data_IF_789888249257
#
_entry.id   IF_789888249257
#
_cell.length_a   1.000
_cell.length_b   1.000
_cell.length_c   1.000
_cell.angle_alpha   90.00
_cell.angle_beta   90.00
_cell.angle_gamma   90.00
#
_symmetry.space_group_name_H-M   'P 1'
#
loop_
_entity.id
_entity.type
_entity.pdbx_description
1 polymer ?
#
# COMPACT_ATOMS: atom_id res chain seq x y z
N UNK A 1 10.66 -36.24 -49.41
CA UNK A 1 9.31 -36.14 -48.47
C UNK A 1 10.29 -35.08 -47.18
N UNK A 2 10.06 -33.63 -46.94
CA UNK A 2 10.42 -32.90 -46.55
C UNK A 2 9.50 -32.69 -45.33
N UNK A 3 10.14 -32.92 -44.12
CA UNK A 3 9.25 -32.66 -42.73
C UNK A 3 9.70 -31.45 -42.20
N UNK A 4 9.01 -30.39 -42.32
CA UNK A 4 9.10 -28.99 -42.27
C UNK A 4 8.38 -29.09 -40.32
N UNK A 5 9.58 -28.62 -39.17
CA UNK A 5 9.83 -28.71 -38.19
C UNK A 5 9.17 -27.62 -38.22
N UNK A 6 7.79 -27.78 -37.34
CA UNK A 6 7.43 -26.20 -36.94
C UNK A 6 7.91 -26.17 -35.37
N UNK A 7 9.23 -25.15 -35.39
CA UNK A 7 9.18 -24.96 -34.37
C UNK A 7 7.67 -23.69 -33.52
N UNK A 8 7.56 -24.17 -32.78
CA UNK A 8 6.05 -23.77 -32.09
C UNK A 8 7.16 -22.58 -31.51
N UNK A 9 6.76 -21.56 -31.34
CA UNK A 9 7.17 -20.10 -31.21
C UNK A 9 6.84 -19.93 -29.42
N UNK A 10 7.89 -20.26 -28.87
CA UNK A 10 7.52 -20.10 -27.21
C UNK A 10 7.30 -19.25 -27.17
N UNK A 11 6.46 -18.54 -26.73
CA UNK A 11 4.90 -17.20 -26.39
C UNK A 11 6.30 -17.05 -25.23
N UNK A 12 7.29 -15.70 -25.12
CA UNK A 12 7.94 -15.37 -24.37
C UNK A 12 7.13 -14.86 -23.26
N UNK A 13 7.01 -15.28 -22.25
CA UNK A 13 6.24 -14.68 -20.72
C UNK A 13 6.85 -13.78 -20.36
N UNK A 14 6.73 -12.49 -21.02
CA UNK A 14 6.97 -10.78 -20.67
C UNK A 14 7.05 -10.70 -19.12
N UNK A 15 8.21 -10.62 -18.79
CA UNK A 15 8.67 -10.50 -17.10
C UNK A 15 8.39 -8.92 -16.79
N UNK A 16 8.52 -8.09 -17.94
CA UNK A 16 7.84 -6.59 -17.40
C UNK A 16 7.11 -6.53 -16.22
N UNK A 17 5.79 -7.01 -16.57
CA UNK A 17 4.62 -6.50 -15.80
C UNK A 17 4.70 -7.42 -14.25
N UNK A 18 5.70 -8.30 -14.00
CA UNK A 18 6.33 -8.98 -12.90
C UNK A 18 6.78 -7.69 -12.14
N UNK A 19 7.96 -7.51 -12.85
CA UNK A 19 8.71 -6.35 -12.13
C UNK A 19 8.05 -5.24 -12.11
N UNK A 20 7.36 -4.99 -12.63
CA UNK A 20 6.57 -3.22 -12.53
C UNK A 20 5.75 -3.35 -11.14
N UNK A 21 5.23 -4.60 -11.02
CA UNK A 21 3.90 -5.17 -9.77
C UNK A 21 5.25 -5.21 -8.73
N UNK A 22 6.52 -5.73 -8.42
CA UNK A 22 7.33 -6.24 -7.47
C UNK A 22 8.05 -3.95 -6.98
N UNK A 23 7.78 -3.58 -8.03
CA UNK A 23 8.50 -2.08 -7.69
C UNK A 23 7.25 -1.11 -6.79
N UNK A 24 6.02 -1.43 -7.63
CA UNK A 24 4.65 -0.71 -7.38
C UNK A 24 4.68 -0.99 -6.06
N UNK A 25 4.75 -2.46 -5.61
CA UNK A 25 4.31 -2.83 -4.47
C UNK A 25 5.90 -2.33 -3.08
N UNK A 26 6.75 -2.44 -3.76
CA UNK A 26 7.77 -1.85 -2.94
C UNK A 26 8.17 -0.40 -2.84
N UNK A 27 7.28 0.25 -3.59
CA UNK A 27 7.12 1.69 -3.15
C UNK A 27 6.25 2.15 -2.47
N UNK A 28 4.96 1.33 -2.87
CA UNK A 28 3.93 1.42 -1.50
C UNK A 28 4.25 1.15 -0.24
N UNK A 29 4.90 -0.14 0.24
CA UNK A 29 5.18 -0.67 1.47
C UNK A 29 6.15 0.13 2.00
N UNK A 30 7.57 0.47 1.05
CA UNK A 30 8.37 1.06 1.81
C UNK A 30 7.84 2.45 1.71
N UNK A 31 7.32 3.60 1.31
CA UNK A 31 7.26 4.56 1.79
C UNK A 31 5.91 4.65 2.76
N UNK A 32 5.21 3.88 3.22
CA UNK A 32 4.53 3.33 3.82
C UNK A 32 5.09 3.35 5.45
N UNK A 33 6.07 2.03 5.50
CA UNK A 33 6.44 2.33 6.70
C UNK A 33 7.92 3.07 7.02
N UNK A 34 8.13 3.77 6.25
CA UNK A 34 9.39 5.01 6.19
C UNK A 34 8.76 6.58 6.74
N UNK A 35 7.50 6.42 6.40
CA UNK A 35 6.98 7.55 6.85
C UNK A 35 6.31 7.55 8.46
N UNK A 36 5.58 6.15 8.69
CA UNK A 36 4.95 6.00 9.88
C UNK A 36 5.76 6.14 10.73
N UNK A 37 7.14 5.09 10.98
CA UNK A 37 7.57 4.38 11.59
C UNK A 37 9.11 4.98 11.77
N UNK A 38 9.70 5.68 10.72
CA UNK A 38 10.76 6.48 10.56
C UNK A 38 10.59 8.05 10.89
N UNK A 39 9.88 8.46 9.69
CA UNK A 39 9.89 10.18 9.78
C UNK A 39 8.97 10.66 10.78
N UNK A 40 7.98 9.59 11.29
CA UNK A 40 6.83 10.68 11.60
C UNK A 40 7.33 10.77 13.35
N UNK A 41 7.77 9.77 14.10
CA UNK A 41 8.63 9.64 15.33
C UNK A 41 9.79 10.26 15.27
N UNK A 42 10.55 10.41 14.19
CA UNK A 42 11.49 11.91 14.56
C UNK A 42 11.06 13.07 14.29
N UNK A 43 9.98 13.50 13.14
CA UNK A 43 9.79 15.26 13.95
C UNK A 43 9.28 15.03 15.06
N UNK A 44 8.26 14.06 15.55
CA UNK A 44 7.60 14.23 16.84
C UNK A 44 8.93 14.41 18.14
N UNK A 45 10.27 14.11 17.67
CA UNK A 45 11.34 13.71 18.84
C UNK A 45 12.04 15.08 18.09
N UNK A 46 11.81 15.85 17.47
CA UNK A 46 13.09 16.91 16.57
C UNK A 46 12.05 18.00 17.10
N UNK A 47 10.84 18.86 16.77
CA UNK A 47 10.62 19.69 16.25
C UNK A 47 8.99 19.90 17.70
N UNK A 48 8.14 20.87 17.92
CA UNK A 48 7.56 21.38 18.75
C UNK A 48 5.93 20.38 17.66
N UNK A 49 5.43 20.36 19.02
CA UNK A 49 4.34 19.12 18.92
C UNK A 49 3.10 19.58 17.77
N UNK A 50 2.87 20.91 17.29
CA UNK A 50 2.04 21.39 16.64
C UNK A 50 2.57 21.67 15.21
N UNK A 51 3.88 21.77 15.04
CA UNK A 51 4.66 22.05 13.72
C UNK A 51 4.85 20.35 13.54
N UNK A 52 5.08 19.74 14.20
CA UNK A 52 5.35 17.70 14.02
C UNK A 52 3.90 17.29 13.45
N UNK A 53 2.92 17.80 14.14
CA UNK A 53 1.66 17.38 13.97
C UNK A 53 0.97 17.59 12.45
N UNK A 54 1.18 18.58 11.78
CA UNK A 54 1.07 19.55 10.44
C UNK A 54 1.91 19.10 10.01
N UNK A 55 3.28 19.25 10.11
CA UNK A 55 3.82 17.95 8.49
C UNK A 55 3.97 16.51 8.64
N UNK A 56 3.28 16.27 9.87
CA UNK A 56 2.69 14.56 10.15
C UNK A 56 1.61 14.49 8.93
N UNK A 57 0.30 15.05 8.93
CA UNK A 57 -0.62 15.24 8.52
C UNK A 57 -0.12 15.24 7.13
N UNK A 58 0.39 16.65 6.46
CA UNK A 58 0.69 16.41 5.20
C UNK A 58 1.52 15.49 4.24
N UNK A 59 2.43 14.74 5.23
CA UNK A 59 2.77 13.32 4.99
C UNK A 59 2.14 12.30 5.12
N UNK A 60 1.40 12.33 5.37
CA UNK A 60 0.42 10.95 5.51
C UNK A 60 -1.13 11.29 4.48
N UNK A 61 -1.01 12.75 4.18
CA UNK A 61 -1.65 12.70 3.35
C UNK A 61 -0.89 12.42 1.86
N UNK A 62 0.15 12.66 1.59
CA UNK A 62 0.35 11.96 0.47
C UNK A 62 0.94 10.37 0.21
N UNK A 63 1.01 10.22 1.16
CA UNK A 63 1.41 9.00 1.51
C UNK A 63 -0.42 7.97 1.50
N UNK A 64 -0.98 8.48 1.85
CA UNK A 64 -2.46 7.89 1.23
C UNK A 64 -2.75 7.87 -0.33
N UNK A 65 -2.52 9.11 -0.70
CA UNK A 65 -2.89 9.20 -2.01
C UNK A 65 -1.91 8.45 -2.97
N UNK A 66 -0.48 8.35 -3.11
CA UNK A 66 0.57 7.27 -3.26
C UNK A 66 -0.01 5.58 -2.83
N UNK A 67 -0.88 5.76 -1.85
CA UNK A 67 -1.56 4.34 -1.66
C UNK A 67 -2.52 3.95 -2.55
N UNK A 68 -3.75 4.71 -2.53
CA UNK A 68 -4.51 5.04 -3.70
C UNK A 68 -4.21 4.39 -5.72
N UNK A 69 -2.99 5.16 -5.49
CA UNK A 69 -2.83 5.22 -6.86
C UNK A 69 -1.93 3.54 -7.07
N UNK A 70 -1.21 3.31 -6.17
CA UNK A 70 -0.78 1.85 -6.37
C UNK A 70 -1.63 1.07 -6.25
N UNK A 71 -2.72 1.07 -5.13
CA UNK A 71 -3.14 -0.26 -4.73
C UNK A 71 -4.05 -0.36 -5.94
N UNK A 72 -4.59 0.85 -6.74
CA UNK A 72 -5.88 0.35 -7.85
C UNK A 72 -4.85 -0.33 -8.96
N UNK A 73 -3.77 0.21 -9.29
CA UNK A 73 -2.30 0.33 -10.23
C UNK A 73 -2.41 -1.48 -10.14
N UNK A 74 -1.81 -1.83 -9.18
CA UNK A 74 -1.52 -3.44 -8.21
C UNK A 74 -2.85 -3.96 -8.75
N UNK A 75 -4.05 -3.52 -8.01
CA UNK A 75 -5.40 -4.63 -7.95
C UNK A 75 -5.37 -4.60 -10.08
N UNK A 76 -5.48 -3.78 -11.05
CA UNK A 76 -5.29 -3.94 -12.12
C UNK A 76 -4.76 -5.24 -12.50
N UNK A 77 -2.90 -4.56 -12.28
CA UNK A 77 -2.12 -5.34 -12.62
C UNK A 77 -2.16 -7.33 -12.18
N UNK A 78 -2.27 -7.53 -10.94
CA UNK A 78 -2.86 -8.31 -10.77
C UNK A 78 -3.74 -9.46 -11.21
N UNK A 79 -5.15 -8.45 -11.42
CA UNK A 79 -5.94 -9.30 -12.61
C UNK A 79 -5.61 -9.72 -13.95
N UNK A 80 -4.61 -8.72 -14.61
CA UNK A 80 -3.91 -9.11 -15.91
C UNK A 80 -2.99 -10.49 -15.57
N UNK A 81 -2.37 -10.28 -14.64
CA UNK A 81 -1.76 -11.00 -14.68
C UNK A 81 -2.29 -12.88 -14.60
N UNK A 82 -3.35 -12.75 -13.15
CA UNK A 82 -4.02 -13.81 -12.90
C UNK A 82 -4.78 -14.54 -14.01
N UNK A 83 -5.38 -13.63 -14.92
CA UNK A 83 -5.91 -14.39 -16.35
C UNK A 83 -5.18 -15.08 -17.06
N UNK A 84 -3.76 -14.12 -17.23
CA UNK A 84 -2.44 -14.98 -17.49
C UNK A 84 -2.16 -15.75 -17.03
N UNK A 85 -2.71 -16.74 -16.29
CA UNK A 85 -2.35 -17.89 -15.80
C UNK A 85 -1.46 -17.90 -14.12
N UNK A 86 -1.12 -17.07 -14.29
CA UNK A 86 -0.81 -16.98 -12.88
C UNK A 86 -0.72 -16.33 -11.64
N UNK A 87 -1.29 -17.90 -11.32
CA UNK A 87 -2.67 -18.27 -9.71
C UNK A 87 -1.98 -17.66 -8.83
N UNK A 88 -0.83 -17.41 -8.59
CA UNK A 88 -0.33 -17.06 -7.30
C UNK A 88 -0.49 -15.45 -7.10
N UNK A 89 -1.32 -14.62 -7.87
CA UNK A 89 -1.81 -13.32 -7.65
C UNK A 89 -2.77 -13.34 -7.74
N UNK A 90 -4.04 -14.60 -7.56
CA UNK A 90 -5.18 -14.25 -7.08
C UNK A 90 -5.53 -13.96 -5.50
N UNK A 91 -4.06 -14.38 -4.92
CA UNK A 91 -4.12 -14.28 -3.11
C UNK A 91 -3.17 -12.77 -3.26
N UNK A 92 -2.81 -12.54 -3.62
CA UNK A 92 -1.96 -11.14 -3.81
C UNK A 92 -3.40 -9.97 -3.48
N UNK A 93 -4.39 -10.78 -4.39
CA UNK A 93 -5.54 -9.29 -4.78
C UNK A 93 -6.39 -9.48 -3.73
N UNK A 94 -6.52 -10.42 -2.43
CA UNK A 94 -7.29 -9.85 -1.03
C UNK A 94 -6.69 -9.26 -0.66
N UNK A 95 -5.30 -9.46 -0.28
CA UNK A 95 -4.66 -8.70 0.42
C UNK A 95 -4.27 -7.15 0.31
N UNK A 96 -4.42 -7.16 -1.21
CA UNK A 96 -4.07 -5.70 -1.94
C UNK A 96 -6.11 -5.06 -1.34
N UNK A 97 -7.07 -5.53 -1.70
CA UNK A 97 -8.06 -5.09 -1.42
C UNK A 97 -7.98 -4.65 -0.17
N UNK A 98 -7.58 -5.57 0.81
CA UNK A 98 -7.87 -5.33 2.19
C UNK A 98 -6.82 -3.99 2.67
N UNK A 99 -5.35 -4.04 1.85
CA UNK A 99 -4.78 -2.61 1.78
C UNK A 99 -5.62 -1.51 1.70
N UNK A 100 -6.09 -1.71 0.30
CA UNK A 100 -6.33 -0.13 -0.19
C UNK A 100 -7.90 0.03 0.29
N UNK A 101 -8.68 -0.70 1.33
CA UNK A 101 -9.97 -0.76 1.79
C UNK A 101 -9.33 0.18 3.15
N UNK A 102 -8.15 0.04 4.01
CA UNK A 102 -7.53 0.60 4.79
C UNK A 102 -7.33 2.14 4.16
N UNK A 103 -6.48 2.15 3.45
CA UNK A 103 -6.29 3.41 2.65
C UNK A 103 -7.38 4.52 2.30
N UNK A 104 -8.61 3.80 1.82
CA UNK A 104 -9.61 4.64 1.26
C UNK A 104 -10.34 4.82 3.06
N UNK A 105 -10.68 4.73 3.86
CA UNK A 105 -10.90 4.77 5.10
C UNK A 105 -10.25 5.82 5.77
N UNK A 106 -8.87 5.57 6.12
CA UNK A 106 -7.99 6.52 6.24
C UNK A 106 -8.32 8.13 5.78
N UNK A 107 -8.19 7.68 4.48
CA UNK A 107 -7.70 9.02 3.71
C UNK A 107 -8.85 9.99 3.26
N UNK A 108 -9.94 8.73 3.34
CA UNK A 108 -11.50 9.77 2.59
C UNK A 108 -12.43 9.79 4.22
N UNK A 109 -11.95 9.41 5.12
CA UNK A 109 -12.99 8.96 6.36
C UNK A 109 -12.48 9.87 7.13
N UNK A 110 -11.17 8.86 8.09
CA UNK A 110 -10.59 9.37 9.20
C UNK A 110 -9.70 11.24 9.41
N UNK A 111 -9.14 11.21 8.33
CA UNK A 111 -8.05 12.04 8.26
C UNK A 111 -8.99 13.73 7.87
N UNK A 112 -10.15 13.66 6.96
CA UNK A 112 -10.93 14.96 6.85
C UNK A 112 -11.56 15.32 8.51
N UNK A 113 -11.95 14.42 9.29
CA UNK A 113 -12.40 14.53 10.59
C UNK A 113 -11.60 14.76 11.45
N UNK A 114 -10.49 14.28 11.51
CA UNK A 114 -9.09 14.99 12.55
C UNK A 114 -8.49 16.16 12.05
N UNK A 115 -8.49 16.50 10.61
CA UNK A 115 -8.12 17.23 10.14
C UNK A 115 -9.47 19.06 10.60
N UNK A 116 -10.33 18.76 10.54
CA UNK A 116 -11.70 19.54 10.90
C UNK A 116 -11.52 19.76 12.54
N UNK A 117 -11.44 18.91 13.51
CA UNK A 117 -11.33 19.29 14.40
C UNK A 117 -10.18 20.15 14.95
N UNK A 118 -8.61 19.99 14.54
CA UNK A 118 -7.46 20.71 14.22
C UNK A 118 -7.45 21.94 13.94
N UNK A 119 -8.34 22.12 12.83
CA UNK A 119 -8.63 23.51 12.36
C UNK A 119 -9.25 24.44 13.56
N UNK A 120 -10.65 23.53 13.94
CA UNK A 120 -11.67 24.19 14.89
C UNK A 120 -10.81 23.90 16.28
N UNK A 121 -10.01 23.83 16.81
CA UNK A 121 -9.31 23.93 17.90
C UNK A 121 -7.89 25.32 17.81
N UNK A 122 -7.19 25.21 16.37
CA UNK A 122 -6.43 25.83 16.08
C UNK A 122 -7.55 27.48 15.94
N UNK A 123 -8.43 27.69 15.52
CA UNK A 123 -9.09 29.04 15.45
C UNK A 123 -9.85 29.47 16.49
N UNK A 124 -9.54 28.57 17.70
CA UNK A 124 -9.64 28.82 19.02
C UNK A 124 -8.51 29.62 19.55
N UNK A 125 -7.59 29.25 19.21
CA UNK A 125 -6.40 29.98 19.97
C UNK A 125 -5.58 28.41 20.42
N UNK A 126 -5.72 27.35 20.80
CA UNK A 126 -5.10 26.55 21.24
C UNK A 126 -4.88 25.39 20.42
N UNK A 127 -3.81 24.44 21.03
CA UNK A 127 -3.40 22.56 20.53
C UNK A 127 -4.74 22.09 20.96
N UNK A 128 -4.85 20.99 19.53
CA UNK A 128 -5.96 20.00 19.71
C UNK A 128 -5.82 19.51 20.67
N UNK A 129 -4.78 18.92 21.45
CA UNK A 129 -4.41 18.10 22.28
C UNK A 129 -4.85 18.91 23.94
N UNK A 130 -4.94 20.07 24.05
CA UNK A 130 -5.13 21.14 25.01
C UNK A 130 -6.94 21.37 24.95
N UNK A 131 -7.56 21.30 23.77
CA UNK A 131 -8.66 21.68 23.19
C UNK A 131 -10.01 20.85 23.78
N UNK A 132 -11.32 21.18 24.31
CA UNK A 132 -12.38 20.28 23.82
C UNK A 132 -12.09 19.15 23.61
N UNK A 133 -11.49 19.35 21.87
CA UNK A 133 -12.00 18.22 20.93
C UNK A 133 -10.66 17.17 21.25
N UNK A 134 -9.91 17.01 22.45
CA UNK A 134 -8.61 16.52 22.69
C UNK A 134 -9.11 14.63 22.51
N UNK A 135 -10.24 14.65 23.31
CA UNK A 135 -10.82 13.08 23.53
C UNK A 135 -11.19 12.83 21.91
N UNK A 136 -12.10 12.91 21.12
CA UNK A 136 -12.26 13.24 19.88
C UNK A 136 -11.22 12.42 18.97
N UNK A 137 -10.21 13.71 19.08
CA UNK A 137 -8.91 13.94 18.44
C UNK A 137 -8.04 12.33 18.78
N UNK A 138 -7.78 12.18 19.85
CA UNK A 138 -7.31 10.76 20.23
C UNK A 138 -7.98 9.66 19.82
N UNK A 139 -9.32 9.14 19.86
CA UNK A 139 -10.23 8.51 19.44
C UNK A 139 -9.87 8.13 17.61
N UNK A 140 -10.10 9.20 16.87
CA UNK A 140 -9.96 9.13 15.95
C UNK A 140 -8.45 8.65 15.04
N UNK A 141 -7.27 9.11 16.21
CA UNK A 141 -6.06 9.01 16.22
C UNK A 141 -5.73 7.55 16.75
N UNK A 142 -6.27 7.00 17.68
CA UNK A 142 -6.19 5.31 17.80
C UNK A 142 -6.50 5.04 16.60
N UNK A 143 -7.78 5.24 16.13
CA UNK A 143 -8.43 3.90 15.09
C UNK A 143 -7.48 4.29 13.75
N UNK A 144 -7.08 5.42 13.73
CA UNK A 144 -6.34 5.52 12.60
C UNK A 144 -5.07 4.39 12.17
N UNK A 145 -4.34 5.03 13.47
CA UNK A 145 -3.49 3.96 14.08
C UNK A 145 -3.44 2.54 13.66
N UNK A 146 -4.81 2.07 14.16
CA UNK A 146 -4.62 0.83 14.10
C UNK A 146 -4.49 0.16 12.63
N UNK A 147 -5.84 0.95 11.85
CA UNK A 147 -5.93 0.47 10.93
C UNK A 147 -4.34 0.95 9.55
N UNK A 148 -3.19 1.48 10.12
CA UNK A 148 -2.28 1.71 9.66
C UNK A 148 -0.88 0.52 9.95
N UNK A 149 -1.24 0.35 11.04
CA UNK A 149 -0.94 -0.97 11.86
C UNK A 149 -1.36 -1.65 10.63
N UNK A 150 -2.72 -2.53 10.81
CA UNK A 150 -3.34 -3.57 9.86
C UNK A 150 -2.77 -3.61 8.96
N UNK A 151 -3.09 -2.30 7.78
CA UNK A 151 -2.22 -1.88 6.72
C UNK A 151 -0.71 -2.19 6.61
N UNK A 152 -0.04 -1.71 7.64
CA UNK A 152 1.77 -2.53 7.51
C UNK A 152 1.97 -3.56 7.81
N UNK A 153 0.92 -4.64 8.18
CA UNK A 153 1.30 -6.39 8.66
C UNK A 153 0.72 -6.48 7.41
N UNK A 154 -0.08 -6.19 6.88
CA UNK A 154 -0.67 -6.58 5.18
C UNK A 154 0.76 -6.14 4.01
N UNK A 155 1.26 -4.94 4.54
CA UNK A 155 1.94 -4.60 3.15
C UNK A 155 3.46 -5.82 3.16
N UNK A 156 3.37 -6.01 4.55
CA UNK A 156 5.01 -7.03 5.00
C UNK A 156 4.93 -7.90 4.24
N UNK A 157 3.56 -9.12 4.38
CA UNK A 157 2.87 -9.85 4.24
C UNK A 157 2.92 -10.12 2.39
N UNK A 158 1.83 -8.88 1.95
CA UNK A 158 2.40 -8.36 0.41
C UNK A 158 3.67 -9.36 -0.21
N UNK A 159 4.72 -8.28 0.20
CA UNK A 159 6.25 -8.44 0.09
C UNK A 159 7.05 -10.21 0.36
N UNK A 160 6.60 -10.65 1.37
CA UNK A 160 7.21 -11.98 1.65
C UNK A 160 6.36 -12.99 0.81
N UNK A 161 4.83 -12.63 0.17
CA UNK A 161 4.78 -13.84 -0.95
C UNK A 161 4.96 -13.22 -2.02
N UNK A 162 5.61 -12.21 -2.69
CA UNK A 162 6.48 -11.68 -3.85
C UNK A 162 7.08 -12.99 -5.13
N UNK A 163 7.81 -13.49 -3.94
CA UNK A 163 8.64 -14.65 -4.34
C UNK A 163 8.21 -15.83 -5.14
N UNK A 164 7.16 -16.58 -4.13
CA UNK A 164 6.73 -17.26 -4.28
C UNK A 164 5.31 -17.07 -5.38
N UNK A 165 4.88 -16.48 -5.66
CA UNK A 165 3.94 -15.85 -6.60
C UNK A 165 4.88 -15.95 -7.82
N UNK A 166 5.83 -15.57 -8.04
CA UNK A 166 6.89 -15.88 -9.37
C UNK A 166 7.30 -17.00 -9.22
N UNK A 167 7.78 -18.33 -8.51
CA UNK A 167 7.68 -19.19 -8.96
C UNK A 167 7.28 -20.44 -9.70
N UNK A 168 5.72 -20.05 -9.15
CA UNK A 168 4.56 -20.75 -9.94
C UNK A 168 4.34 -20.84 -11.44
N UNK A 169 5.44 -19.83 -12.12
CA UNK A 169 5.19 -19.78 -13.44
C UNK A 169 5.86 -20.49 -14.17
N UNK A 170 7.31 -20.27 -13.23
CA UNK A 170 8.97 -20.88 -14.09
C UNK A 170 8.66 -22.52 -13.92
N UNK A 171 7.72 -23.44 -12.30
CA UNK A 171 7.88 -24.90 -12.77
C UNK A 171 6.59 -25.29 -14.07
N UNK A 172 5.86 -24.54 -14.24
CA UNK A 172 5.03 -24.72 -15.18
C UNK A 172 5.61 -24.96 -16.36
N UNK A 173 6.65 -24.35 -16.80
CA UNK A 173 7.52 -24.15 -18.43
C UNK A 173 8.42 -25.12 -18.29
N UNK A 174 8.81 -25.61 -16.90
CA UNK A 174 9.60 -27.07 -17.32
C UNK A 174 9.07 -28.20 -16.93
N UNK A 175 7.79 -28.46 -16.88
CA UNK A 175 6.76 -29.48 -16.78
C UNK A 175 5.92 -29.60 -17.43
N UNK A 176 5.69 -28.58 -19.03
CA UNK A 176 4.97 -28.73 -20.24
C UNK A 176 5.92 -29.97 -20.95
N UNK A 177 4.85 -31.25 -21.26
CA UNK A 177 5.22 -32.15 -21.91
C UNK A 177 5.79 -31.96 -23.14
N UNK A 178 7.08 -32.30 -23.86
CA UNK A 178 7.34 -32.40 -24.60
C UNK A 178 6.76 -32.65 -26.41
#
# INVERSE_FOLDING_TARGET
>A
VSTASHVGSATSVSLVPHRLFGLLAMLWVGSQLTIGYAVAPILFASLERVVAGELAAQLFRLEGLIGVVCGVLLLGLSSVLARRGALGYRRLRWILAAMLLCVLIGYFALQPFMNALRVQAMSAGMDVASSPYASRFGLLHGVSSLFYLVQSLLGAWLVWLLPSARGTLVQRVETAPR
#
